data_IF_877302264158
#
_entry.id   IF_877302264158
#
_cell.length_a   1.000
_cell.length_b   1.000
_cell.length_c   1.000
_cell.angle_alpha   90.00
_cell.angle_beta   90.00
_cell.angle_gamma   90.00
#
_symmetry.space_group_name_H-M   'P 1'
#
loop_
_entity.id
_entity.type
_entity.pdbx_description
1 polymer ?
#
# COMPACT_ATOMS: atom_id res chain seq x y z
N UNK A 1 35.80 31.23 9.53
CA UNK A 1 34.75 31.36 9.96
C UNK A 1 33.92 29.88 9.79
N UNK A 2 33.39 29.29 10.50
CA UNK A 2 33.24 27.81 10.24
C UNK A 2 32.07 27.35 9.27
N UNK A 3 32.41 26.05 9.12
CA UNK A 3 31.65 25.79 7.75
C UNK A 3 30.11 25.46 7.76
N UNK A 4 29.16 25.96 6.62
CA UNK A 4 27.85 25.78 6.36
C UNK A 4 27.83 24.30 5.32
N UNK A 5 28.67 23.24 5.71
CA UNK A 5 28.12 22.21 5.00
C UNK A 5 27.09 21.50 4.94
N UNK A 6 25.75 22.06 4.10
CA UNK A 6 24.44 21.41 4.38
C UNK A 6 23.48 21.57 3.71
N UNK A 7 24.05 21.64 2.24
CA UNK A 7 22.87 21.08 1.12
C UNK A 7 23.54 19.55 0.47
N UNK A 8 22.90 18.41 1.00
CA UNK A 8 23.07 17.34 0.79
C UNK A 8 21.76 17.21 -0.46
N UNK A 9 23.18 17.35 -1.71
CA UNK A 9 22.77 17.61 -3.08
C UNK A 9 23.01 15.80 -3.48
N UNK A 10 22.39 15.18 -3.96
CA UNK A 10 22.41 13.72 -3.82
C UNK A 10 22.51 12.68 -3.40
N UNK A 11 21.06 12.19 -3.27
CA UNK A 11 20.71 10.67 -2.14
C UNK A 11 21.16 9.52 -3.15
N UNK A 12 21.98 9.67 -4.00
CA UNK A 12 22.28 8.80 -5.13
C UNK A 12 22.99 8.97 -6.36
N UNK A 13 24.35 9.11 -5.93
CA UNK A 13 25.17 9.31 -6.90
C UNK A 13 26.24 7.88 -7.07
N UNK A 14 25.58 7.14 -6.30
CA UNK A 14 25.69 5.54 -6.57
C UNK A 14 24.89 4.59 -6.60
N UNK A 15 24.11 5.09 -7.26
CA UNK A 15 23.14 4.11 -8.60
C UNK A 15 24.19 3.38 -9.32
N UNK A 16 24.19 1.94 -9.00
CA UNK A 16 25.22 0.93 -10.04
C UNK A 16 24.37 0.90 -10.96
N UNK A 17 24.83 1.73 -12.51
CA UNK A 17 24.59 1.76 -13.38
C UNK A 17 24.54 0.05 -13.91
N UNK A 18 25.31 -0.36 -13.82
CA UNK A 18 25.39 -1.81 -14.17
C UNK A 18 23.84 -2.57 -14.29
N UNK A 19 23.05 -2.50 -13.54
CA UNK A 19 22.12 -2.79 -13.42
C UNK A 19 21.08 -2.34 -14.90
N UNK A 20 21.66 -1.65 -15.66
CA UNK A 20 20.92 -0.60 -16.91
C UNK A 20 21.60 -1.40 -17.73
N UNK A 21 22.65 -1.89 -17.67
CA UNK A 21 23.13 -2.92 -19.12
C UNK A 21 22.47 -3.56 -19.84
N UNK A 22 21.42 -4.09 -19.23
CA UNK A 22 20.65 -4.97 -20.28
C UNK A 22 19.83 -3.94 -20.68
N UNK A 23 19.73 -3.13 -21.04
CA UNK A 23 18.99 -2.28 -22.27
C UNK A 23 20.10 -1.71 -23.08
N UNK A 24 19.62 -1.44 -24.51
CA UNK A 24 20.62 -1.42 -25.23
C UNK A 24 20.56 0.30 -26.15
N UNK A 25 19.82 0.93 -25.66
CA UNK A 25 20.25 2.51 -25.49
C UNK A 25 21.36 2.99 -24.53
N UNK A 26 21.81 2.10 -23.44
CA UNK A 26 22.68 2.42 -22.84
C UNK A 26 23.83 2.28 -23.17
N UNK A 27 24.54 4.02 -23.25
CA UNK A 27 26.09 3.60 -23.20
C UNK A 27 26.63 4.06 -22.48
N UNK A 28 27.64 3.83 -22.09
CA UNK A 28 28.44 3.87 -20.79
C UNK A 28 29.57 5.13 -20.65
N UNK A 29 29.51 5.22 -22.04
CA UNK A 29 30.48 6.33 -22.73
C UNK A 29 29.89 7.83 -23.05
N UNK A 30 28.86 7.90 -22.21
CA UNK A 30 28.07 9.61 -22.42
C UNK A 30 28.19 9.78 -21.12
N UNK A 31 28.52 11.31 -20.88
CA UNK A 31 27.90 12.00 -19.81
C UNK A 31 26.06 11.78 -19.58
N UNK A 32 25.64 11.31 -18.57
CA UNK A 32 24.09 11.65 -18.43
C UNK A 32 23.69 12.60 -17.48
N UNK A 33 23.16 13.53 -18.20
CA UNK A 33 22.38 14.22 -17.01
C UNK A 33 21.64 13.96 -15.87
N UNK A 34 21.25 14.40 -15.01
CA UNK A 34 20.79 14.22 -13.64
C UNK A 34 18.87 13.95 -13.87
N UNK A 35 18.79 14.14 -14.41
CA UNK A 35 16.98 13.84 -15.45
C UNK A 35 17.42 12.31 -15.78
N UNK A 36 18.11 11.78 -16.90
CA UNK A 36 18.63 10.61 -17.43
C UNK A 36 18.58 9.93 -16.14
N UNK A 37 19.26 9.99 -15.23
CA UNK A 37 20.27 9.48 -14.53
C UNK A 37 18.82 8.58 -13.37
N UNK A 38 17.94 10.11 -12.96
CA UNK A 38 16.65 9.10 -12.59
C UNK A 38 15.60 8.44 -13.21
N UNK A 39 15.56 8.87 -14.51
CA UNK A 39 14.38 8.21 -15.32
C UNK A 39 14.59 6.73 -15.91
N UNK A 40 16.51 6.23 -15.76
CA UNK A 40 16.60 5.02 -15.98
C UNK A 40 16.83 4.17 -14.83
N UNK A 41 16.89 5.22 -13.66
CA UNK A 41 16.50 4.07 -12.12
C UNK A 41 15.03 4.34 -12.10
N UNK A 42 14.06 4.76 -12.70
CA UNK A 42 12.78 4.67 -12.56
C UNK A 42 12.68 3.82 -13.56
N UNK A 43 12.94 3.09 -14.64
CA UNK A 43 13.08 2.08 -15.54
C UNK A 43 12.99 0.74 -15.02
N UNK A 44 14.16 0.32 -13.82
CA UNK A 44 14.39 -0.59 -13.04
C UNK A 44 13.42 -0.76 -11.41
N UNK A 45 13.71 0.26 -10.90
CA UNK A 45 12.90 0.19 -9.54
C UNK A 45 11.72 0.78 -9.30
N UNK A 46 11.21 1.15 -10.48
CA UNK A 46 9.55 1.72 -9.98
C UNK A 46 8.47 0.82 -10.16
N UNK A 47 7.32 1.26 -10.02
CA UNK A 47 5.81 0.24 -9.63
C UNK A 47 6.00 0.09 -11.06
N UNK A 48 6.64 0.56 -12.37
CA UNK A 48 6.35 0.51 -13.40
C UNK A 48 7.55 0.36 -14.21
N UNK A 49 8.47 -0.90 -13.88
CA UNK A 49 9.68 -0.97 -14.52
C UNK A 49 9.33 -1.15 -16.34
N UNK A 50 10.66 -1.74 -16.79
CA UNK A 50 10.68 -1.10 -18.59
C UNK A 50 10.78 -2.99 -18.28
N UNK A 51 9.65 -3.80 -20.08
CA UNK A 51 9.96 -4.68 -19.64
C UNK A 51 11.41 -5.28 -20.39
N UNK A 52 11.70 -6.23 -20.46
CA UNK A 52 13.06 -6.95 -20.94
C UNK A 52 13.48 -6.89 -22.71
N UNK A 53 12.16 -6.92 -23.24
CA UNK A 53 12.26 -6.59 -25.03
C UNK A 53 11.29 -4.93 -25.09
N UNK A 54 11.07 -4.52 -23.79
CA UNK A 54 9.90 -3.19 -24.42
C UNK A 54 11.29 -2.44 -24.61
N UNK A 55 11.37 -1.05 -25.58
CA UNK A 55 11.85 -0.14 -26.34
C UNK A 55 11.43 1.16 -25.13
N UNK A 56 13.10 1.72 -24.88
CA UNK A 56 12.44 3.24 -24.27
C UNK A 56 11.46 3.66 -25.06
N UNK A 57 11.04 4.12 -25.94
CA UNK A 57 9.66 5.11 -26.07
C UNK A 57 8.13 4.02 -26.08
N UNK A 58 8.29 3.00 -25.60
CA UNK A 58 7.26 2.09 -25.22
C UNK A 58 6.87 2.70 -23.85
N UNK A 59 7.98 2.18 -23.03
CA UNK A 59 8.27 2.70 -21.35
C UNK A 59 7.43 4.11 -21.53
N UNK A 60 7.93 4.90 -22.28
CA UNK A 60 7.89 6.71 -21.85
C UNK A 60 6.63 6.79 -21.92
N UNK A 61 6.18 5.88 -23.47
CA UNK A 61 4.74 6.09 -23.52
C UNK A 61 3.63 5.76 -22.47
N UNK A 62 3.80 4.58 -21.84
CA UNK A 62 2.93 3.62 -20.54
C UNK A 62 3.59 5.17 -18.99
N UNK A 63 4.42 5.18 -18.89
CA UNK A 63 4.63 6.71 -18.00
C UNK A 63 3.80 8.15 -18.43
N UNK A 64 3.17 8.07 -19.58
CA UNK A 64 2.69 9.30 -20.02
C UNK A 64 3.48 10.43 -20.80
N UNK A 65 4.55 10.23 -21.42
CA UNK A 65 5.47 11.25 -21.46
C UNK A 65 5.32 11.07 -23.59
N UNK A 66 4.78 12.17 -23.91
CA UNK A 66 4.96 12.18 -25.45
C UNK A 66 6.55 11.60 -25.94
N UNK A 67 6.52 11.37 -27.39
CA UNK A 67 8.03 11.26 -28.05
C UNK A 67 8.65 12.04 -28.19
N UNK A 68 8.37 13.81 -28.49
CA UNK A 68 8.94 15.07 -27.65
C UNK A 68 9.75 14.98 -26.38
N UNK A 69 8.91 14.56 -25.59
CA UNK A 69 9.39 14.69 -24.47
C UNK A 69 10.39 13.85 -23.92
N UNK A 70 9.85 12.79 -24.53
CA UNK A 70 11.36 11.55 -24.48
C UNK A 70 12.73 11.61 -24.90
N UNK A 71 12.58 12.38 -26.33
CA UNK A 71 13.45 12.50 -27.10
C UNK A 71 14.50 13.58 -26.44
N UNK A 72 13.60 14.96 -25.61
CA UNK A 72 14.50 15.75 -25.54
C UNK A 72 15.32 14.83 -23.97
N UNK A 73 14.70 14.70 -23.14
CA UNK A 73 15.24 14.43 -21.50
C UNK A 73 16.32 12.86 -22.22
N UNK A 74 16.09 11.82 -23.28
CA UNK A 74 16.89 11.16 -23.75
C UNK A 74 18.07 11.04 -24.75
N UNK A 75 17.88 11.85 -25.67
CA UNK A 75 18.75 11.99 -26.70
C UNK A 75 18.98 13.62 -26.32
N UNK A 76 18.56 14.67 -26.05
CA UNK A 76 19.23 15.94 -25.86
C UNK A 76 19.54 16.40 -25.04
N UNK A 77 19.50 15.44 -23.63
CA UNK A 77 20.05 15.96 -22.58
C UNK A 77 19.32 17.44 -21.87
N UNK A 78 18.00 17.42 -21.16
CA UNK A 78 17.41 18.41 -21.22
C UNK A 78 17.62 18.66 -19.62
N UNK A 79 17.94 19.46 -18.87
CA UNK A 79 18.62 19.75 -17.87
C UNK A 79 17.82 19.91 -16.19
N UNK A 80 16.29 20.26 -16.95
CA UNK A 80 15.28 20.55 -16.09
C UNK A 80 14.19 19.59 -16.90
N UNK A 81 12.85 19.68 -15.71
CA UNK A 81 11.81 19.05 -16.28
C UNK A 81 10.41 19.98 -15.22
N UNK A 82 9.58 19.99 -16.37
CA UNK A 82 8.34 20.92 -15.93
C UNK A 82 7.48 20.21 -15.01
N UNK A 83 6.81 20.60 -13.99
CA UNK A 83 6.16 19.76 -12.94
C UNK A 83 5.23 19.14 -12.96
N UNK A 84 4.16 19.44 -14.42
CA UNK A 84 3.38 18.55 -14.71
C UNK A 84 3.63 17.08 -15.44
N UNK A 85 5.32 17.38 -16.04
CA UNK A 85 5.70 16.54 -16.68
C UNK A 85 6.18 15.58 -15.46
N UNK A 86 6.89 15.70 -14.37
CA UNK A 86 7.36 14.88 -13.16
C UNK A 86 5.43 14.87 -12.44
N UNK A 87 4.64 15.03 -12.59
CA UNK A 87 3.58 14.43 -11.84
C UNK A 87 3.05 13.57 -12.62
N UNK A 88 3.27 13.71 -13.98
CA UNK A 88 3.12 12.64 -14.44
C UNK A 88 3.48 11.46 -14.63
N UNK A 89 4.92 11.09 -14.33
CA UNK A 89 5.85 10.33 -13.72
C UNK A 89 5.78 9.84 -12.70
N UNK A 90 5.64 10.44 -11.69
CA UNK A 90 5.26 10.36 -10.21
C UNK A 90 3.92 9.49 -10.36
N UNK A 91 3.04 9.93 -10.77
CA UNK A 91 1.81 8.96 -11.23
C UNK A 91 2.34 7.33 -11.52
N UNK A 92 2.46 7.46 -12.29
CA UNK A 92 2.76 6.23 -13.26
C UNK A 92 4.05 5.13 -12.49
N UNK A 93 4.78 5.77 -12.06
CA UNK A 93 6.30 5.04 -11.00
C UNK A 93 6.11 5.10 -9.23
N UNK A 94 5.17 5.98 -9.23
CA UNK A 94 4.62 5.52 -7.60
C UNK A 94 5.89 6.29 -7.17
N UNK A 95 6.93 7.43 -7.80
CA UNK A 95 8.10 7.64 -7.06
C UNK A 95 7.57 9.37 -7.08
N UNK A 96 8.36 9.91 -5.97
CA UNK A 96 8.40 11.17 -5.24
C UNK A 96 8.26 12.46 -6.86
N UNK A 97 7.15 13.22 -6.85
CA UNK A 97 7.11 14.24 -7.80
C UNK A 97 8.66 15.36 -7.46
N UNK A 98 9.13 15.61 -6.52
CA UNK A 98 10.05 16.26 -5.60
C UNK A 98 11.34 15.87 -6.61
N UNK A 99 11.46 14.33 -5.93
CA UNK A 99 12.78 13.79 -6.31
C UNK A 99 12.89 13.96 -7.72
N UNK A 100 11.90 13.16 -8.31
CA UNK A 100 11.80 13.44 -10.23
C UNK A 100 12.30 14.50 -10.56
N UNK A 101 11.84 15.02 -10.21
CA UNK A 101 11.86 16.82 -10.85
C UNK A 101 13.49 17.59 -10.41
N UNK A 102 13.90 17.60 -9.29
CA UNK A 102 15.10 18.00 -8.76
C UNK A 102 16.07 16.96 -8.06
N UNK A 103 15.76 15.56 -7.86
CA UNK A 103 16.33 14.56 -6.88
C UNK A 103 16.57 15.28 -5.63
N UNK A 104 15.90 15.80 -4.78
CA UNK A 104 16.03 16.10 -3.90
C UNK A 104 15.27 15.01 -2.72
N UNK A 105 15.67 14.55 -1.99
CA UNK A 105 14.76 13.54 -1.17
C UNK A 105 14.96 11.91 -1.28
N UNK A 106 14.29 11.35 -1.32
CA UNK A 106 14.73 10.11 -1.64
C UNK A 106 13.38 9.53 -2.79
N UNK A 107 13.75 8.99 -3.84
CA UNK A 107 12.56 8.34 -5.08
C UNK A 107 10.96 7.51 -3.93
N UNK A 108 11.62 6.82 -3.33
CA UNK A 108 10.43 6.33 -2.42
C UNK A 108 10.87 6.24 -0.68
N UNK A 109 9.77 7.10 -0.53
CA UNK A 109 9.74 7.07 1.05
C UNK A 109 10.57 5.83 1.78
N UNK A 110 10.88 5.61 2.58
CA UNK A 110 11.41 4.28 3.35
C UNK A 110 10.15 3.61 4.14
N UNK A 111 9.11 4.06 4.56
CA UNK A 111 7.92 3.33 4.75
C UNK A 111 7.36 2.39 3.50
N UNK A 112 8.36 1.90 2.68
CA UNK A 112 7.93 1.59 0.83
C UNK A 112 8.78 1.02 0.23
N UNK A 113 9.32 -0.25 1.61
CA UNK A 113 10.24 -1.38 0.98
C UNK A 113 9.59 -2.34 0.47
N UNK A 114 8.10 -2.39 0.06
CA UNK A 114 7.22 -3.34 -0.50
C UNK A 114 5.92 -3.08 -1.13
N UNK A 115 6.71 -2.42 -2.54
CA UNK A 115 5.47 -2.22 -3.06
C UNK A 115 6.08 -2.78 -5.09
N UNK A 116 5.91 -4.02 -5.19
CA UNK A 116 5.28 -5.01 -5.88
C UNK A 116 4.26 -5.26 -5.88
N UNK A 117 3.20 -4.46 -6.94
CA UNK A 117 1.45 -4.33 -7.27
C UNK A 117 1.26 -3.15 -6.30
N UNK A 118 -0.06 -2.47 -7.38
CA UNK A 118 -1.02 -2.10 -6.32
C UNK A 118 -1.78 -1.38 -7.56
N UNK A 119 -2.33 -1.62 -8.43
CA UNK A 119 -3.69 -1.15 -8.71
C UNK A 119 -4.95 -1.39 -7.28
N UNK A 120 -4.07 -0.72 -6.22
CA UNK A 120 -5.40 -0.91 -5.40
C UNK A 120 -5.42 0.78 -5.14
N UNK A 121 -6.66 1.80 -5.06
CA UNK A 121 -6.79 2.56 -4.66
C UNK A 121 -6.79 2.53 -3.02
N UNK A 122 -6.23 4.04 -2.87
CA UNK A 122 -6.33 4.32 -1.72
C UNK A 122 -7.90 3.70 -0.87
N UNK A 123 -8.00 3.29 -0.39
CA UNK A 123 -9.02 3.10 0.74
C UNK A 123 -9.47 3.19 1.96
N UNK A 124 -8.51 4.75 1.96
CA UNK A 124 -8.55 5.47 2.93
C UNK A 124 -10.40 6.00 3.42
N UNK A 125 -10.54 5.20 4.57
CA UNK A 125 -12.18 5.13 5.01
C UNK A 125 -12.46 6.09 5.86
N UNK A 126 -12.20 7.53 5.82
CA UNK A 126 -12.54 8.91 6.63
C UNK A 126 -14.06 8.49 7.11
N UNK A 127 -14.04 7.52 8.36
CA UNK A 127 -15.55 7.63 9.50
C UNK A 127 -15.27 7.98 10.65
N UNK A 128 -15.91 8.96 11.12
CA UNK A 128 -15.73 9.56 12.78
C UNK A 128 -14.16 9.59 13.04
N UNK A 129 -12.97 10.13 12.42
CA UNK A 129 -11.86 10.77 13.17
C UNK A 129 -11.11 9.70 13.66
N UNK A 130 -11.31 8.69 13.44
CA UNK A 130 -10.23 7.50 13.53
C UNK A 130 -9.41 7.22 11.91
N UNK A 131 -7.78 7.25 12.19
CA UNK A 131 -7.19 6.72 11.19
C UNK A 131 -7.14 5.49 11.07
N UNK A 132 -7.70 4.42 10.31
CA UNK A 132 -7.52 3.26 10.71
C UNK A 132 -6.21 2.81 9.49
N UNK A 133 -5.25 1.67 10.24
CA UNK A 133 -3.76 1.76 9.08
C UNK A 133 -4.31 0.55 8.18
N UNK A 134 -4.02 0.43 6.95
CA UNK A 134 -4.24 -0.48 5.96
C UNK A 134 -3.86 -2.28 6.16
N UNK A 135 -3.30 -2.91 7.20
CA UNK A 135 -3.30 -4.11 7.51
C UNK A 135 -4.37 -4.85 7.02
N UNK A 136 -5.66 -4.52 7.01
CA UNK A 136 -6.65 -5.82 6.95
C UNK A 136 -7.17 -5.04 5.29
N UNK A 137 -7.54 -5.54 4.90
CA UNK A 137 -8.84 -5.16 3.43
C UNK A 137 -10.14 -5.16 3.77
N UNK A 138 -10.76 -4.12 4.20
CA UNK A 138 -12.01 -3.57 4.40
C UNK A 138 -12.98 -5.18 3.08
N UNK A 139 -12.42 -4.40 2.17
CA UNK A 139 -13.55 -5.56 1.09
C UNK A 139 -14.07 -6.73 1.27
N UNK A 140 -12.52 -7.25 1.10
CA UNK A 140 -12.09 -8.58 1.08
C UNK A 140 -12.63 -9.11 2.85
N UNK A 141 -13.03 -8.08 4.16
CA UNK A 141 -13.41 -9.09 5.23
C UNK A 141 -14.83 -8.52 5.50
N UNK A 142 -14.95 -7.45 4.34
CA UNK A 142 -16.83 -7.55 4.68
C UNK A 142 -16.91 -8.35 3.87
N UNK A 143 -16.66 -9.10 2.43
CA UNK A 143 -16.87 -9.89 1.50
C UNK A 143 -16.94 -11.65 2.32
N UNK A 144 -16.21 -11.99 3.11
CA UNK A 144 -15.48 -12.88 4.56
C UNK A 144 -17.09 -12.98 5.55
N UNK A 145 -17.39 -11.63 5.58
CA UNK A 145 -18.98 -11.59 6.61
C UNK A 145 -19.59 -11.97 5.64
N UNK A 146 -19.97 -11.40 4.82
CA UNK A 146 -21.30 -11.57 3.89
C UNK A 146 -21.59 -13.31 3.02
N UNK A 147 -20.48 -13.56 2.68
CA UNK A 147 -20.32 -14.87 2.18
C UNK A 147 -20.73 -16.56 3.69
N UNK A 148 -19.85 -15.84 4.87
CA UNK A 148 -20.56 -16.38 5.77
C UNK A 148 -21.63 -16.68 6.33
N UNK A 149 -22.47 -15.30 6.42
CA UNK A 149 -23.59 -14.96 7.10
C UNK A 149 -24.80 -15.70 5.89
N UNK A 150 -24.58 -15.38 4.45
CA UNK A 150 -25.58 -15.86 3.51
C UNK A 150 -25.49 -17.52 3.44
N UNK A 151 -24.29 -18.07 3.40
CA UNK A 151 -24.49 -19.74 3.66
C UNK A 151 -25.22 -20.02 4.72
N UNK A 152 -24.67 -19.37 5.77
CA UNK A 152 -25.48 -19.58 7.47
C UNK A 152 -27.08 -19.17 6.93
N UNK A 153 -27.25 -18.96 6.29
CA UNK A 153 -28.74 -17.84 6.04
C UNK A 153 -29.40 -18.97 5.34
N UNK A 154 -28.96 -19.39 3.91
CA UNK A 154 -28.92 -20.23 2.95
C UNK A 154 -29.61 -21.71 3.92
N UNK A 155 -28.99 -21.91 4.42
CA UNK A 155 -28.76 -23.47 5.00
C UNK A 155 -29.79 -23.17 6.66
N UNK A 156 -30.14 -22.27 6.94
CA UNK A 156 -30.89 -21.66 7.86
C UNK A 156 -30.50 -22.31 9.38
N UNK A 157 -29.05 -22.75 9.26
CA UNK A 157 -27.71 -22.72 10.36
C UNK A 157 -27.84 -21.58 11.50
N UNK A 158 -26.85 -21.20 12.34
CA UNK A 158 -26.61 -20.62 13.21
C UNK A 158 -25.03 -20.52 13.56
N UNK A 159 -23.73 -20.35 13.59
CA UNK A 159 -22.28 -20.14 13.83
C UNK A 159 -22.48 -20.04 15.60
N UNK A 160 -21.62 -20.80 16.26
CA UNK A 160 -21.08 -20.45 17.89
C UNK A 160 -19.60 -19.61 17.44
N UNK A 161 -19.87 -18.24 17.89
CA UNK A 161 -18.88 -17.00 17.87
C UNK A 161 -17.44 -17.06 17.55
N UNK A 162 -16.74 -18.42 18.21
CA UNK A 162 -15.58 -18.90 18.29
C UNK A 162 -15.18 -19.50 17.02
N UNK A 163 -16.10 -20.49 16.44
CA UNK A 163 -16.07 -21.07 15.18
C UNK A 163 -15.86 -20.38 13.92
N UNK A 164 -16.96 -19.15 14.37
CA UNK A 164 -17.62 -18.15 13.07
C UNK A 164 -16.28 -17.02 13.25
N UNK A 165 -15.59 -17.06 13.89
CA UNK A 165 -14.52 -16.23 14.03
C UNK A 165 -13.25 -17.17 13.08
N UNK A 166 -13.21 -18.06 13.70
CA UNK A 166 -12.05 -18.80 12.58
C UNK A 166 -12.34 -19.53 11.18
N UNK A 167 -13.64 -19.40 11.11
CA UNK A 167 -14.11 -19.92 9.57
C UNK A 167 -13.94 -18.36 8.98
N UNK A 168 -14.38 -17.25 9.74
CA UNK A 168 -14.15 -15.50 8.81
C UNK A 168 -12.83 -15.31 8.20
N UNK A 169 -11.82 -15.92 9.42
CA UNK A 169 -10.17 -15.79 8.97
C UNK A 169 -9.98 -16.69 8.02
N UNK A 170 -10.69 -17.80 7.93
CA UNK A 170 -10.04 -18.54 6.94
C UNK A 170 -10.15 -18.35 5.18
N UNK A 171 -11.95 -17.87 5.67
CA UNK A 171 -12.44 -17.11 4.31
C UNK A 171 -11.45 -15.74 4.06
N UNK A 172 -11.07 -15.05 5.06
CA UNK A 172 -10.51 -13.97 5.01
C UNK A 172 -8.97 -14.11 3.28
N UNK A 173 -8.34 -15.35 4.38
CA UNK A 173 -7.04 -15.51 4.25
C UNK A 173 -6.92 -16.13 3.09
N UNK A 174 -8.06 -16.67 2.40
CA UNK A 174 -7.95 -17.80 1.09
C UNK A 174 -8.62 -16.81 0.20
N UNK A 175 -9.73 -15.47 0.32
CA UNK A 175 -9.23 -13.75 -0.44
C UNK A 175 -8.31 -12.94 -0.89
N UNK A 176 -7.90 -13.45 0.61
CA UNK A 176 -6.43 -12.57 0.52
C UNK A 176 -4.93 -13.31 0.02
N UNK A 177 -4.54 -12.97 -1.00
CA UNK A 177 -3.16 -13.66 -1.69
C UNK A 177 -2.14 -13.54 -0.72
N UNK A 178 -1.65 -14.80 -0.85
CA UNK A 178 -1.02 -14.94 0.88
C UNK A 178 0.61 -14.15 0.58
N UNK A 179 0.88 -13.58 -0.56
CA UNK A 179 2.13 -12.66 -0.30
C UNK A 179 1.74 -11.38 -0.26
N UNK A 180 1.15 -10.86 -0.08
CA UNK A 180 0.75 -9.18 -0.06
C UNK A 180 -0.24 -8.28 1.45
N UNK A 181 -0.48 -9.40 2.57
CA UNK A 181 -0.75 -8.83 4.01
C UNK A 181 0.32 -9.38 5.24
N UNK A 182 0.86 -9.09 5.66
CA UNK A 182 1.28 -9.58 6.80
C UNK A 182 0.23 -8.59 8.17
N UNK A 183 -0.33 -9.89 8.34
CA UNK A 183 -1.59 -9.83 9.42
C UNK A 183 -1.19 -10.57 10.26
N UNK A 184 -1.43 -10.61 11.53
CA UNK A 184 -1.72 -11.43 12.82
C UNK A 184 -3.06 -11.70 12.78
N UNK A 185 -2.88 -12.95 12.00
CA UNK A 185 -4.07 -14.09 12.49
C UNK A 185 -5.36 -14.61 13.67
N UNK A 186 -4.02 -14.64 14.67
CA UNK A 186 -4.04 -14.71 15.87
C UNK A 186 -5.29 -13.46 16.56
N UNK A 187 -4.78 -12.30 16.40
CA UNK A 187 -5.13 -10.77 16.54
C UNK A 187 -6.14 -10.83 16.02
N UNK A 188 -6.89 -10.82 14.65
CA UNK A 188 -7.94 -11.06 13.95
C UNK A 188 -8.73 -11.58 14.36
N UNK A 189 -8.75 -12.77 14.78
CA UNK A 189 -9.37 -13.85 15.18
C UNK A 189 -10.11 -13.52 16.47
N UNK A 190 -9.14 -13.12 17.74
CA UNK A 190 -9.50 -12.53 18.94
C UNK A 190 -10.98 -10.99 18.91
N UNK A 191 -10.12 -10.68 17.90
CA UNK A 191 -10.96 -9.33 17.37
C UNK A 191 -12.21 -9.43 17.01
N UNK A 192 -12.45 -10.32 15.86
CA UNK A 192 -13.56 -10.77 15.58
C UNK A 192 -14.41 -11.54 16.31
N UNK A 193 -13.81 -12.52 17.11
CA UNK A 193 -14.67 -13.78 18.50
C UNK A 193 -15.15 -12.23 19.17
N UNK A 194 -14.32 -11.45 20.13
CA UNK A 194 -15.27 -11.05 21.25
C UNK A 194 -16.30 -9.76 20.94
N UNK A 195 -15.95 -9.25 19.58
CA UNK A 195 -17.47 -8.62 18.62
C UNK A 195 -18.13 -10.00 18.41
N UNK A 196 -18.32 -10.86 17.86
CA UNK A 196 -19.18 -11.42 17.66
C UNK A 196 -19.62 -11.87 19.03
N UNK A 197 -19.27 -12.48 20.15
CA UNK A 197 -19.57 -13.41 21.52
C UNK A 197 -20.14 -12.02 22.27
N UNK A 198 -19.64 -10.71 22.05
CA UNK A 198 -20.59 -9.50 22.81
C UNK A 198 -21.92 -8.78 21.85
N UNK A 199 -21.43 -9.52 21.15
CA UNK A 199 -23.33 -8.83 19.97
C UNK A 199 -24.27 -9.85 20.65
N UNK A 200 -23.53 -11.32 20.73
CA UNK A 200 -24.46 -11.90 20.49
C UNK A 200 -24.82 -12.56 22.38
N UNK A 201 -24.02 -12.04 23.01
CA UNK A 201 -24.63 -11.90 24.49
C UNK A 201 -25.71 -10.88 25.15
N UNK A 202 -25.38 -10.33 24.36
CA UNK A 202 -26.02 -8.71 24.16
C UNK A 202 -27.58 -8.52 23.38
N UNK A 203 -27.91 -9.84 22.42
CA UNK A 203 -28.92 -10.43 21.48
C UNK A 203 -28.91 -9.02 20.40
N UNK A 204 -27.92 -8.52 20.41
CA UNK A 204 -28.11 -7.45 18.96
C UNK A 204 -27.50 -7.42 18.03
N UNK A 205 -27.67 -7.42 17.04
CA UNK A 205 -27.39 -7.20 15.65
C UNK A 205 -27.01 -5.91 15.04
N UNK A 206 -25.80 -6.14 14.15
CA UNK A 206 -25.00 -5.02 13.64
C UNK A 206 -25.18 -5.37 11.92
N UNK A 207 -24.68 -4.45 11.04
CA UNK A 207 -24.75 -4.29 9.81
C UNK A 207 -23.29 -5.00 9.58
N UNK A 208 -23.01 -5.64 8.05
CA UNK A 208 -22.02 -6.03 7.91
C UNK A 208 -20.64 -5.20 7.60
N UNK A 209 -20.97 -4.31 7.04
CA UNK A 209 -20.09 -2.99 7.25
C UNK A 209 -20.04 -2.07 8.35
N UNK A 210 -20.63 -1.70 9.23
CA UNK A 210 -20.28 -1.70 11.10
C UNK A 210 -19.49 -2.71 11.72
N UNK A 211 -19.75 -3.32 11.67
CA UNK A 211 -19.36 -4.98 11.88
C UNK A 211 -17.87 -5.05 11.84
N UNK A 212 -17.55 -5.07 9.99
CA UNK A 212 -16.15 -4.76 9.74
C UNK A 212 -15.19 -3.92 10.10
N UNK A 213 -15.84 -2.12 10.17
CA UNK A 213 -15.27 -1.35 10.47
C UNK A 213 -14.71 -1.12 12.19
N UNK A 214 -15.35 -1.95 13.03
CA UNK A 214 -15.08 -1.90 14.37
C UNK A 214 -14.33 -3.10 14.49
N UNK A 215 -14.34 -4.15 13.95
CA UNK A 215 -13.18 -5.25 13.89
C UNK A 215 -11.89 -4.61 13.56
N UNK A 216 -11.74 -3.65 12.15
CA UNK A 216 -10.71 -3.17 11.70
C UNK A 216 -10.27 -2.16 12.50
N UNK A 217 -10.90 -1.37 13.33
CA UNK A 217 -10.53 0.17 14.32
C UNK A 217 -10.21 -0.59 15.39
N UNK A 218 -10.72 -2.15 16.19
CA UNK A 218 -10.16 -2.75 17.03
C UNK A 218 -8.52 -3.39 16.85
N UNK A 219 -8.67 -4.18 15.54
CA UNK A 219 -7.28 -4.60 15.26
C UNK A 219 -6.04 -3.97 15.30
N UNK A 220 -6.55 -2.05 14.17
CA UNK A 220 -5.26 -1.36 14.27
C UNK A 220 -5.08 -0.66 15.83
N UNK A 221 -5.82 -0.88 16.51
CA UNK A 221 -5.32 -0.01 18.01
C UNK A 221 -4.47 -0.76 18.63
N UNK A 222 -4.58 -2.22 18.76
CA UNK A 222 -3.84 -3.21 19.67
C UNK A 222 -2.66 -3.92 18.06
N UNK A 223 -2.84 -3.48 17.17
CA UNK A 223 -1.79 -4.01 16.72
C UNK A 223 -0.18 -4.27 17.23
N UNK A 224 0.06 -2.93 17.94
CA UNK A 224 1.37 -2.56 18.68
C UNK A 224 1.49 -2.70 19.56
N UNK A 225 0.14 -3.72 20.52
CA UNK A 225 0.10 -3.97 21.73
C UNK A 225 -0.48 -5.10 21.97
N UNK A 226 0.77 -6.21 21.65
CA UNK A 226 0.52 -7.39 21.29
C UNK A 226 0.63 -7.98 23.08
N UNK A 227 0.48 -7.75 24.03
CA UNK A 227 0.33 -8.15 25.31
C UNK A 227 -0.94 -7.72 26.10
N UNK A 228 -2.13 -7.27 25.73
CA UNK A 228 -3.06 -6.64 26.68
C UNK A 228 -4.29 -7.16 26.13
N UNK A 229 -4.71 -8.85 25.99
CA UNK A 229 -6.14 -9.20 26.03
C UNK A 229 -7.03 -8.73 26.50
N UNK A 230 -6.55 -8.50 27.97
CA UNK A 230 -7.96 -8.19 28.95
C UNK A 230 -8.33 -6.54 28.48
N UNK A 231 -7.25 -6.02 28.65
CA UNK A 231 -7.57 -4.10 28.07
C UNK A 231 -7.72 -4.21 27.00
N UNK A 232 -8.40 -5.14 26.03
CA UNK A 232 -9.22 -5.45 24.73
C UNK A 232 -10.17 -5.82 24.88
N UNK A 233 -10.58 -6.89 25.43
CA UNK A 233 -11.96 -7.27 26.08
C UNK A 233 -12.95 -5.99 26.99
N UNK A 234 -12.00 -5.44 27.61
CA UNK A 234 -13.02 -3.98 28.39
C UNK A 234 -12.88 -3.02 27.46
N UNK A 235 -11.86 -2.78 26.21
CA UNK A 235 -12.63 -1.97 25.38
C UNK A 235 -13.77 -2.04 24.92
N UNK A 236 -13.92 -2.85 23.96
CA UNK A 236 -14.55 -3.99 23.07
C UNK A 236 -15.94 -4.11 24.27
N UNK A 237 -16.11 -4.58 24.91
CA UNK A 237 -17.42 -4.06 25.95
C UNK A 237 -18.05 -2.89 26.26
N UNK A 238 -17.02 -1.42 26.53
CA UNK A 238 -17.60 -0.15 26.42
C UNK A 238 -18.15 0.19 24.95
N UNK A 239 -16.99 0.20 23.76
CA UNK A 239 -17.37 0.30 22.62
C UNK A 239 -18.57 0.19 22.15
N UNK A 240 -18.95 -1.24 22.35
CA UNK A 240 -20.18 -2.08 22.13
C UNK A 240 -21.09 -1.70 22.75
N UNK A 241 -20.88 -1.39 24.18
CA UNK A 241 -22.20 -0.78 25.44
C UNK A 241 -22.49 1.03 24.65
N UNK A 242 -21.54 1.59 23.97
CA UNK A 242 -21.91 3.26 23.51
C UNK A 242 -22.04 3.26 22.52
N UNK A 243 -21.95 2.26 21.29
CA UNK A 243 -22.26 2.24 20.08
C UNK A 243 -23.76 1.98 19.53
N UNK A 244 -23.74 0.95 20.44
CA UNK A 244 -25.60 0.70 20.42
C UNK A 244 -26.68 1.29 21.19
#
# INVERSE_FOLDING_TARGET
MTDNKSNLVVRYSDFNFDECSQFKEFNYEQEMTPIQKRMYFLQVHSKMPRGEKESLYSWTGRVGLSRSTAFGIFNKGNGTMHNSVASKIATATGADEIWIQNGVGEPYSASIANVSAESSQDNKIESEGLTITTAIDKAKLQQAFETTEQALHDQHKSMKPDAKAEFIVMLYTALTDSHTQNFDKKLLNTAIYLVENELSSQRRTMSQDKKTLLIIAIYTLYIDNASNVEALELSIKNLIRSAA
#
